data_IF_997238464908
#
_entry.id   IF_997238464908
#
_cell.length_a   1.000
_cell.length_b   1.000
_cell.length_c   1.000
_cell.angle_alpha   90.00
_cell.angle_beta   90.00
_cell.angle_gamma   90.00
#
_symmetry.space_group_name_H-M   'P 1'
#
loop_
_entity.id
_entity.type
_entity.pdbx_description
1 polymer ?
#
# COMPACT_ATOMS: atom_id res chain seq x y z
N UNK A 1 2.37 28.84 15.19
CA UNK A 1 1.89 27.15 15.50
C UNK A 1 1.99 27.18 13.79
N UNK A 2 2.13 25.75 14.02
CA UNK A 2 2.48 24.98 12.54
C UNK A 2 0.95 24.39 12.04
N UNK A 3 0.63 25.10 10.67
CA UNK A 3 -0.35 24.57 10.08
C UNK A 3 -0.90 23.50 9.45
N UNK A 4 -0.05 22.86 9.07
CA UNK A 4 0.17 21.30 8.86
C UNK A 4 0.85 20.15 9.15
N UNK A 5 0.36 18.76 9.51
CA UNK A 5 1.58 18.41 10.24
C UNK A 5 1.53 16.94 9.70
N UNK A 6 0.62 16.63 8.41
CA UNK A 6 0.92 15.73 7.77
C UNK A 6 0.01 15.87 6.53
N UNK A 7 0.80 15.19 5.73
CA UNK A 7 -0.21 15.21 4.47
C UNK A 7 -0.17 13.72 3.51
N UNK A 8 -1.00 12.71 3.14
CA UNK A 8 -1.22 11.73 2.72
C UNK A 8 -1.17 11.76 1.44
N UNK A 9 -0.23 10.99 0.90
CA UNK A 9 -0.73 10.26 -0.85
C UNK A 9 -1.04 9.15 -0.43
N UNK A 10 -1.48 8.71 -2.01
CA UNK A 10 -2.21 7.52 -2.92
C UNK A 10 -1.40 6.96 -4.40
N UNK A 11 -2.37 6.54 -5.27
CA UNK A 11 -1.54 6.34 -6.60
C UNK A 11 -0.83 5.48 -6.53
N UNK A 12 0.27 5.36 -6.05
CA UNK A 12 1.90 4.30 -6.20
C UNK A 12 1.32 3.26 -5.86
N UNK A 13 0.43 2.99 -5.01
CA UNK A 13 0.19 1.54 -4.06
C UNK A 13 1.80 1.02 -3.50
N UNK A 14 1.76 2.41 -2.55
CA UNK A 14 2.95 1.41 -1.73
C UNK A 14 2.55 1.92 -0.10
N UNK A 15 3.46 1.64 0.46
CA UNK A 15 3.74 1.89 1.95
C UNK A 15 4.80 1.88 2.80
N UNK A 16 5.00 3.59 3.07
CA UNK A 16 5.92 3.55 3.61
C UNK A 16 5.69 5.21 4.16
N UNK A 17 6.26 6.00 5.52
CA UNK A 17 6.32 7.28 5.68
C UNK A 17 7.43 7.92 5.32
N UNK A 18 7.88 9.27 5.23
CA UNK A 18 8.94 10.45 5.07
C UNK A 18 8.67 11.21 6.46
N UNK A 19 9.67 12.23 7.22
CA UNK A 19 9.47 13.39 7.45
C UNK A 19 10.31 14.20 6.57
N UNK A 20 9.51 15.30 6.22
CA UNK A 20 10.31 16.54 5.60
C UNK A 20 9.85 17.98 6.32
N UNK A 21 10.87 18.58 6.72
CA UNK A 21 10.44 19.64 7.20
C UNK A 21 9.44 19.65 8.60
N UNK A 22 9.36 18.61 8.90
CA UNK A 22 8.55 18.54 10.50
C UNK A 22 6.94 18.31 10.11
N UNK A 23 7.25 17.76 8.66
CA UNK A 23 5.78 17.77 7.90
C UNK A 23 5.48 15.96 7.84
N UNK A 24 4.95 15.14 8.27
CA UNK A 24 4.54 13.52 7.77
C UNK A 24 4.12 13.58 6.74
N UNK A 25 4.71 12.74 5.38
CA UNK A 25 4.10 12.19 4.32
C UNK A 25 4.06 11.21 4.34
N UNK A 26 2.80 10.27 5.00
CA UNK A 26 2.49 8.91 4.77
C UNK A 26 1.91 8.75 3.57
N UNK A 27 2.59 7.75 2.50
CA UNK A 27 2.45 7.22 1.23
C UNK A 27 1.10 5.65 1.72
N UNK A 28 0.10 6.05 2.23
CA UNK A 28 -1.04 4.91 2.08
C UNK A 28 -1.28 3.97 0.63
N UNK A 29 -1.56 2.43 1.08
CA UNK A 29 -1.17 1.28 -0.46
C UNK A 29 -2.83 1.82 -0.45
N UNK A 30 -3.33 0.66 -1.69
CA UNK A 30 -4.56 0.24 -2.27
C UNK A 30 -5.06 0.20 -1.27
N UNK A 31 -6.79 -0.05 -1.33
CA UNK A 31 -7.14 -0.74 -0.31
C UNK A 31 -7.27 -2.42 -0.83
N UNK A 32 -7.34 -2.41 -2.32
CA UNK A 32 -7.16 -3.93 -2.62
C UNK A 32 -5.93 -4.50 -3.45
N UNK A 33 -5.31 -3.69 -4.19
CA UNK A 33 -4.17 -4.42 -4.99
C UNK A 33 -3.03 -3.47 -5.42
N UNK A 34 -1.73 -4.33 -5.57
CA UNK A 34 -0.67 -3.16 -6.89
C UNK A 34 -1.09 -3.72 -8.38
N UNK A 35 -1.03 -2.58 -8.94
CA UNK A 35 -1.08 -2.92 -10.57
C UNK A 35 0.22 -2.92 -11.02
N UNK A 36 0.61 -4.19 -12.24
CA UNK A 36 1.75 -4.87 -12.33
C UNK A 36 1.68 -4.46 -13.74
N UNK A 37 0.85 -4.21 -14.46
CA UNK A 37 0.97 -3.98 -16.10
C UNK A 37 0.98 -5.44 -16.99
N UNK A 38 1.25 -4.63 -18.23
CA UNK A 38 0.29 -5.84 -19.05
C UNK A 38 1.59 -6.99 -19.33
N UNK A 39 2.72 -7.01 -19.08
CA UNK A 39 3.98 -7.88 -19.35
C UNK A 39 3.79 -9.15 -17.81
N UNK A 40 3.02 -8.72 -17.14
CA UNK A 40 2.77 -9.97 -15.99
C UNK A 40 1.53 -10.21 -15.34
N UNK A 41 1.09 -10.19 -16.33
CA UNK A 41 -0.73 -10.44 -16.41
C UNK A 41 -0.99 -12.14 -15.78
N UNK A 42 -1.50 -12.34 -14.95
CA UNK A 42 -2.10 -13.38 -14.52
C UNK A 42 -3.30 -13.85 -13.86
N UNK A 43 -4.01 -14.90 -14.47
CA UNK A 43 -5.46 -15.29 -13.95
C UNK A 43 -5.48 -15.54 -12.43
N UNK A 44 -5.97 -14.46 -11.51
CA UNK A 44 -6.01 -14.71 -10.49
C UNK A 44 -6.61 -15.30 -9.41
N UNK A 45 -8.07 -15.80 -10.03
CA UNK A 45 -9.03 -16.47 -9.39
C UNK A 45 -9.57 -17.34 -10.43
N UNK A 46 -10.82 -17.70 -10.16
CA UNK A 46 -11.29 -18.38 -11.72
C UNK A 46 -11.58 -17.87 -12.95
N UNK A 47 -11.74 -18.66 -13.84
CA UNK A 47 -11.95 -18.23 -15.30
C UNK A 47 -13.23 -16.95 -15.53
N UNK A 48 -14.24 -17.72 -14.33
CA UNK A 48 -15.50 -16.70 -15.08
C UNK A 48 -15.37 -15.56 -14.18
N UNK A 49 -14.86 -15.77 -13.19
CA UNK A 49 -13.68 -13.78 -12.39
C UNK A 49 -13.13 -13.23 -13.04
N UNK A 50 -12.06 -13.82 -13.82
CA UNK A 50 -11.14 -13.40 -15.41
C UNK A 50 -11.82 -13.18 -16.28
N UNK A 51 -12.76 -13.05 -16.64
CA UNK A 51 -13.76 -13.19 -18.05
C UNK A 51 -14.95 -11.53 -17.83
N UNK A 52 -14.97 -11.97 -16.47
CA UNK A 52 -16.33 -11.11 -15.41
C UNK A 52 -15.19 -9.82 -15.03
N UNK A 53 -14.24 -9.66 -14.91
CA UNK A 53 -13.38 -8.71 -14.84
C UNK A 53 -11.97 -8.74 -15.14
N UNK A 54 -12.09 -8.23 -16.47
CA UNK A 54 -10.75 -8.77 -17.55
C UNK A 54 -9.64 -7.76 -16.97
N UNK A 55 -8.97 -6.59 -16.20
CA UNK A 55 -8.40 -5.89 -15.33
C UNK A 55 -7.71 -6.65 -14.32
N UNK A 56 -8.50 -7.30 -13.77
CA UNK A 56 -7.69 -8.20 -12.80
C UNK A 56 -6.75 -8.91 -12.52
N UNK A 57 -6.62 -9.47 -13.85
CA UNK A 57 -4.99 -10.20 -14.29
C UNK A 57 -3.92 -9.22 -14.25
N UNK A 58 -4.16 -7.87 -14.35
CA UNK A 58 -3.21 -6.74 -14.36
C UNK A 58 -2.55 -6.23 -12.92
N UNK A 59 -3.42 -7.72 -12.20
CA UNK A 59 -3.17 -6.85 -10.81
C UNK A 59 -2.51 -8.15 -9.78
N UNK A 60 -2.03 -7.77 -8.23
CA UNK A 60 -1.90 -8.29 -7.90
C UNK A 60 -3.07 -8.09 -6.67
N UNK A 61 -3.78 -8.96 -6.34
CA UNK A 61 -4.77 -8.34 -5.21
C UNK A 61 -4.29 -8.80 -3.58
N UNK A 62 -4.90 -7.94 -2.66
CA UNK A 62 -5.00 -7.84 -1.61
C UNK A 62 -6.03 -9.01 -1.02
N UNK A 63 -5.65 -10.10 0.11
CA UNK A 63 -6.98 -11.10 0.73
C UNK A 63 -8.38 -10.02 0.98
N UNK A 64 -7.37 -9.43 1.91
CA UNK A 64 -8.21 -8.68 2.82
C UNK A 64 -8.23 -6.92 2.51
N UNK A 65 -9.33 -6.13 2.41
CA UNK A 65 -8.75 -4.95 2.54
C UNK A 65 -7.93 -3.97 3.33
N UNK A 66 -7.10 -3.37 2.55
CA UNK A 66 -6.09 -2.72 3.44
C UNK A 66 -6.63 -1.17 3.66
N UNK A 67 -6.31 -0.50 5.07
CA UNK A 67 -6.74 0.80 5.50
C UNK A 67 -6.09 0.99 6.77
N UNK A 68 -6.10 2.20 7.18
CA UNK A 68 -5.29 2.31 8.73
C UNK A 68 -6.46 4.02 9.55
N UNK A 69 -5.57 3.78 10.35
CA UNK A 69 -6.76 4.34 11.49
C UNK A 69 -5.56 5.68 12.00
N UNK A 70 -5.87 6.50 11.97
CA UNK A 70 -4.63 8.05 12.58
C UNK A 70 -5.48 8.68 13.51
N UNK A 71 -4.28 8.40 14.50
CA UNK A 71 -4.39 9.43 15.69
C UNK A 71 -3.79 10.64 16.00
N UNK A 72 -4.43 11.68 16.01
CA UNK A 72 -3.68 12.90 16.57
C UNK A 72 -3.69 13.22 17.94
N UNK A 73 -2.63 13.05 18.76
CA UNK A 73 -2.42 13.67 20.04
C UNK A 73 -2.05 15.11 20.57
N UNK A 74 -2.96 15.66 20.24
CA UNK A 74 -1.89 17.10 20.33
C UNK A 74 -1.50 17.18 21.54
N UNK A 75 -1.70 16.90 23.20
CA UNK A 75 -0.88 16.99 24.31
C UNK A 75 0.19 16.48 24.05
N UNK A 76 0.58 15.77 23.28
CA UNK A 76 2.16 14.78 23.18
C UNK A 76 2.72 15.26 22.05
N UNK A 77 1.97 16.00 21.14
CA UNK A 77 2.53 16.13 20.18
C UNK A 77 3.12 15.26 19.35
N UNK A 78 2.08 14.54 19.15
CA UNK A 78 2.54 12.90 18.52
C UNK A 78 0.78 12.26 17.23
N UNK A 79 1.74 11.91 16.66
CA UNK A 79 0.65 10.95 14.86
C UNK A 79 1.19 9.18 15.60
N UNK A 80 -0.02 8.56 15.51
CA UNK A 80 0.00 7.64 15.59
C UNK A 80 -0.79 7.09 14.27
N UNK A 81 -0.15 6.31 12.97
CA UNK A 81 -0.40 5.39 12.07
C UNK A 81 -0.77 3.60 12.36
N UNK A 82 -2.43 3.17 12.36
CA UNK A 82 -2.59 2.06 12.80
C UNK A 82 -3.07 1.47 11.45
N UNK A 83 -1.93 0.44 10.83
CA UNK A 83 -2.24 -0.03 9.65
C UNK A 83 -3.04 -1.47 9.74
N UNK A 84 -3.81 -1.81 8.41
CA UNK A 84 -4.16 -2.97 8.16
C UNK A 84 -3.10 -4.04 7.86
N UNK A 85 -2.73 -5.06 8.10
CA UNK A 85 -1.96 -6.18 6.98
C UNK A 85 -2.76 -7.19 6.19
N UNK A 86 -2.44 -7.88 5.09
CA UNK A 86 -2.86 -9.29 4.66
C UNK A 86 -1.90 -9.51 4.21
N UNK A 87 -2.29 -10.34 2.39
CA UNK A 87 -1.20 -11.13 1.99
C UNK A 87 -1.97 -10.62 0.39
N UNK A 88 -0.93 -11.49 -0.50
CA UNK A 88 -1.18 -11.46 -1.89
C UNK A 88 -2.13 -12.50 -2.10
N UNK A 89 -3.16 -11.91 -3.07
CA UNK A 89 -3.67 -13.44 -3.94
C UNK A 89 -3.28 -14.11 -4.76
N UNK A 90 -2.73 -15.51 -4.63
CA UNK A 90 -1.68 -16.10 -5.39
C UNK A 90 -0.32 -15.80 -5.74
N UNK A 91 0.80 -15.63 -6.23
CA UNK A 91 1.64 -15.08 -6.06
C UNK A 91 2.38 -14.06 -5.97
N UNK A 92 3.19 -13.34 -5.16
CA UNK A 92 3.66 -11.89 -5.15
C UNK A 92 4.68 -11.58 -6.88
N UNK A 93 4.42 -10.27 -6.75
CA UNK A 93 5.17 -9.63 -7.68
C UNK A 93 6.54 -10.16 -8.39
N UNK A 94 7.58 -10.30 -7.40
CA UNK A 94 8.74 -10.40 -7.57
C UNK A 94 8.27 -12.13 -8.58
N UNK A 95 7.59 -13.23 -8.69
CA UNK A 95 7.46 -14.05 -8.95
C UNK A 95 6.57 -14.61 -10.46
N UNK A 96 6.92 -13.10 -11.13
CA UNK A 96 5.66 -12.34 -12.09
C UNK A 96 6.94 -12.49 -13.26
N UNK A 97 8.32 -12.51 -12.91
CA UNK A 97 9.41 -12.47 -13.95
C UNK A 97 10.40 -11.43 -13.94
N UNK A 98 10.45 -10.85 -12.69
CA UNK A 98 11.14 -9.82 -12.06
C UNK A 98 11.47 -9.72 -10.94
N UNK A 99 12.82 -9.81 -10.07
CA UNK A 99 13.25 -9.78 -8.73
C UNK A 99 12.53 -8.74 -8.01
N UNK A 100 12.72 -9.05 -6.66
CA UNK A 100 12.70 -8.17 -5.70
C UNK A 100 12.57 -6.50 -5.73
N UNK A 101 13.87 -6.50 -6.40
CA UNK A 101 14.76 -5.10 -6.01
C UNK A 101 14.03 -4.42 -7.20
N UNK A 102 13.67 -5.29 -8.67
CA UNK A 102 13.01 -4.00 -9.46
C UNK A 102 11.64 -4.35 -9.55
N UNK A 103 11.33 -4.46 -8.27
CA UNK A 103 9.81 -4.12 -7.52
C UNK A 103 9.66 -3.18 -6.64
N UNK A 104 10.82 -3.21 -6.32
CA UNK A 104 11.28 -2.40 -4.71
C UNK A 104 10.39 -2.88 -4.06
N UNK A 105 10.17 -4.01 -3.49
CA UNK A 105 9.55 -4.71 -2.52
C UNK A 105 9.62 -4.46 -1.48
N UNK A 106 10.20 -3.40 -1.12
CA UNK A 106 10.51 -3.00 0.73
C UNK A 106 9.36 -1.68 0.79
N UNK A 107 8.89 -1.56 -0.45
CA UNK A 107 7.65 -0.83 -0.09
C UNK A 107 6.53 -1.09 -0.72
N UNK A 108 6.53 -2.15 -1.87
CA UNK A 108 5.55 -3.22 -2.55
C UNK A 108 4.88 -4.29 -1.12
N UNK A 109 4.45 -4.08 -0.17
CA UNK A 109 3.83 -4.83 1.06
C UNK A 109 2.25 -4.96 0.99
N UNK A 110 1.30 -6.23 0.90
CA UNK A 110 0.16 -6.11 1.14
C UNK A 110 -0.14 -5.90 2.69
N UNK A 111 0.24 -4.27 2.58
CA UNK A 111 -0.20 -3.72 4.10
C UNK A 111 -0.24 -1.96 4.48
N UNK A 112 -0.90 -1.66 4.91
CA UNK A 112 -0.42 -0.30 5.48
C UNK A 112 0.42 -0.36 6.84
N UNK A 113 1.31 -0.32 7.05
CA UNK A 113 2.58 -0.31 8.47
C UNK A 113 2.12 0.69 9.22
N UNK A 114 2.11 0.22 10.64
CA UNK A 114 2.04 0.79 12.08
C UNK A 114 3.26 1.80 11.45
N UNK A 115 2.79 3.47 12.55
CA UNK A 115 4.10 4.41 12.37
C UNK A 115 3.20 5.01 13.62
N UNK A 116 4.16 5.87 14.01
CA UNK A 116 4.37 6.80 15.66
C UNK A 116 5.30 7.88 15.20
N UNK A 117 5.00 8.82 14.90
CA UNK A 117 5.90 9.96 14.62
C UNK A 117 5.36 11.49 15.42
N UNK A 118 6.51 12.05 15.63
CA UNK A 118 6.46 13.49 16.59
C UNK A 118 5.74 14.58 15.36
N UNK A 119 4.98 15.27 15.71
CA UNK A 119 4.17 16.32 14.98
C UNK A 119 4.35 17.94 15.81
#
# INVERSE_FOLDING_TARGET
RRKVVACFSGHHHRDYVRQINDIVYPQINSASYHWVGGDYQRVRYSKEIDAAYPYIKYTVPYRDPLFALVTIDHARGAMSIEGRKSSFVGPPPWELGRDREAWEANTLTPRVSDWKLPI
#
